data_IF_435125381028
#
_entry.id   IF_435125381028
#
_cell.length_a   1.000
_cell.length_b   1.000
_cell.length_c   1.000
_cell.angle_alpha   90.00
_cell.angle_beta   90.00
_cell.angle_gamma   90.00
#
_symmetry.space_group_name_H-M   'P 1'
#
loop_
_entity.id
_entity.type
_entity.pdbx_description
1 polymer ?
#
# COMPACT_ATOMS: atom_id res chain seq x y z
N UNK A 1 -54.92 12.94 -18.17
CA UNK A 1 -54.44 12.86 -16.70
C UNK A 1 -54.15 11.67 -15.90
N UNK A 2 -53.62 10.67 -17.22
CA UNK A 2 -52.82 9.89 -17.07
C UNK A 2 -51.52 9.31 -16.94
N UNK A 3 -50.46 10.62 -17.33
CA UNK A 3 -48.94 11.21 -17.34
C UNK A 3 -48.55 11.44 -15.83
N UNK A 4 -49.29 12.42 -15.04
CA UNK A 4 -48.86 12.64 -13.68
C UNK A 4 -48.90 11.43 -12.97
N UNK A 5 -49.87 10.53 -13.08
CA UNK A 5 -49.93 9.06 -12.47
C UNK A 5 -48.55 8.39 -12.32
N UNK A 6 -48.01 7.94 -13.12
CA UNK A 6 -47.22 7.40 -13.57
C UNK A 6 -45.85 7.67 -13.20
N UNK A 7 -45.33 9.23 -13.55
CA UNK A 7 -44.15 9.83 -12.94
C UNK A 7 -44.39 10.16 -11.43
N UNK A 8 -45.34 9.76 -10.49
CA UNK A 8 -45.73 9.50 -9.32
C UNK A 8 -44.87 8.21 -8.58
N UNK A 9 -45.68 7.12 -9.63
CA UNK A 9 -45.46 5.58 -8.94
C UNK A 9 -44.10 5.46 -9.26
N UNK A 10 -43.20 5.73 -10.09
CA UNK A 10 -42.06 5.77 -10.27
C UNK A 10 -40.65 6.42 -9.39
N UNK A 11 -41.42 7.43 -8.75
CA UNK A 11 -40.92 8.16 -7.84
C UNK A 11 -40.81 7.50 -6.46
N UNK A 12 -42.22 6.80 -5.86
CA UNK A 12 -42.50 6.20 -5.16
C UNK A 12 -41.51 4.76 -4.89
N UNK A 13 -41.65 4.06 -5.93
CA UNK A 13 -41.12 3.01 -6.29
C UNK A 13 -39.19 2.83 -6.12
N UNK A 14 -38.72 4.20 -6.73
CA UNK A 14 -37.17 4.42 -6.31
C UNK A 14 -37.07 4.62 -4.68
N UNK A 15 -37.94 5.48 -4.39
CA UNK A 15 -37.58 5.89 -2.68
C UNK A 15 -37.75 4.80 -1.95
N UNK A 16 -38.48 3.97 -2.18
CA UNK A 16 -38.66 2.28 -1.69
C UNK A 16 -37.17 1.66 -1.65
N UNK A 17 -36.77 1.83 -2.78
CA UNK A 17 -35.74 0.60 -2.94
C UNK A 17 -34.41 1.26 -2.72
N UNK A 18 -34.33 2.96 -2.14
CA UNK A 18 -33.27 3.48 -1.72
C UNK A 18 -33.35 3.10 -0.28
N UNK A 19 -34.15 2.90 0.19
CA UNK A 19 -34.66 2.86 1.93
C UNK A 19 -33.95 1.61 2.14
N UNK A 20 -34.47 0.41 1.43
CA UNK A 20 -34.10 -0.76 1.45
C UNK A 20 -32.26 -1.25 1.33
N UNK A 21 -32.10 -0.20 0.54
CA UNK A 21 -30.42 -0.23 0.15
C UNK A 21 -29.80 0.06 1.61
N UNK A 22 -30.41 1.51 1.87
CA UNK A 22 -29.50 2.01 3.31
C UNK A 22 -29.83 1.34 4.53
N UNK A 23 -30.90 0.28 4.72
CA UNK A 23 -31.66 -0.48 5.70
C UNK A 23 -30.52 -1.81 5.60
N UNK A 24 -30.14 -2.22 4.24
CA UNK A 24 -28.90 -3.13 4.13
C UNK A 24 -27.77 -3.29 4.20
N UNK A 25 -27.43 -1.60 3.90
CA UNK A 25 -25.65 -1.37 4.38
C UNK A 25 -25.82 -0.90 5.80
N UNK A 26 -26.96 -0.68 6.26
CA UNK A 26 -26.71 -0.38 7.84
C UNK A 26 -26.75 -1.68 8.95
N UNK A 27 -27.42 -2.96 8.38
CA UNK A 27 -27.12 -4.08 8.73
C UNK A 27 -25.46 -4.65 8.71
N UNK A 28 -25.62 -4.49 7.10
CA UNK A 28 -24.38 -5.00 7.00
C UNK A 28 -23.01 -4.53 7.76
N UNK A 29 -22.92 -3.00 7.95
CA UNK A 29 -22.21 -2.04 8.75
C UNK A 29 -21.65 -2.48 10.21
N UNK A 30 -23.19 -2.76 11.12
CA UNK A 30 -23.58 -3.52 12.15
C UNK A 30 -22.94 -4.76 12.55
N UNK A 31 -23.13 -5.63 11.41
CA UNK A 31 -22.54 -6.84 11.96
C UNK A 31 -21.59 -7.64 11.33
N UNK A 32 -20.63 -6.64 10.33
CA UNK A 32 -19.00 -6.74 9.71
C UNK A 32 -18.32 -5.22 10.39
N UNK A 33 -18.86 -4.49 10.84
CA UNK A 33 -18.25 -3.39 11.22
C UNK A 33 -17.87 -2.06 10.22
N UNK A 34 -17.97 -0.63 10.56
CA UNK A 34 -17.71 0.29 9.17
C UNK A 34 -16.62 0.08 8.76
N UNK A 35 -17.25 0.43 7.29
CA UNK A 35 -16.06 0.10 5.75
C UNK A 35 -16.39 -1.23 5.63
N UNK A 36 -17.18 -2.20 6.46
CA UNK A 36 -17.16 -3.67 5.85
C UNK A 36 -17.61 -3.32 3.90
N UNK A 37 -18.67 -2.48 3.82
CA UNK A 37 -19.20 -2.31 2.39
C UNK A 37 -19.12 -0.88 2.40
N UNK A 38 -18.42 -0.10 1.15
CA UNK A 38 -18.83 0.92 0.41
C UNK A 38 -19.06 1.41 -0.84
N UNK A 39 -19.84 2.23 -1.64
CA UNK A 39 -19.65 2.41 -3.12
C UNK A 39 -18.30 2.58 -3.52
N UNK A 40 -17.57 2.49 -4.67
CA UNK A 40 -16.57 2.21 -5.47
C UNK A 40 -16.79 3.74 -5.97
N UNK A 41 -17.40 4.25 -6.32
CA UNK A 41 -17.59 6.11 -6.87
C UNK A 41 -17.37 7.15 -5.78
N UNK A 42 -17.44 6.80 -4.74
CA UNK A 42 -17.63 8.01 -3.27
C UNK A 42 -15.80 8.29 -3.82
N UNK A 43 -16.31 9.95 -3.36
CA UNK A 43 -15.10 10.72 -3.08
C UNK A 43 -14.51 10.45 -1.71
N UNK A 44 -14.49 9.21 -1.08
CA UNK A 44 -14.18 8.70 0.05
C UNK A 44 -12.98 7.39 0.08
N UNK A 45 -13.08 7.07 -1.05
CA UNK A 45 -11.83 5.72 -1.45
C UNK A 45 -10.65 5.79 -1.70
N UNK A 46 -10.36 6.96 -1.85
CA UNK A 46 -9.05 7.33 -2.69
C UNK A 46 -8.63 8.33 -1.79
N UNK A 47 -8.82 9.05 -0.96
CA UNK A 47 -8.60 10.59 -0.16
C UNK A 47 -7.24 10.43 1.09
N UNK A 48 -7.12 8.41 1.52
CA UNK A 48 -6.08 8.39 2.85
C UNK A 48 -5.37 7.43 2.36
N UNK A 49 -5.19 7.16 1.17
CA UNK A 49 -3.74 6.03 1.05
C UNK A 49 -2.54 6.79 1.11
N UNK A 50 -1.76 6.42 2.22
CA UNK A 50 -0.51 6.87 2.16
C UNK A 50 0.67 6.06 1.62
N UNK A 51 1.40 7.03 0.71
CA UNK A 51 2.21 6.38 -0.09
C UNK A 51 3.81 6.87 0.21
N UNK A 52 5.07 6.23 0.05
CA UNK A 52 5.94 6.63 0.13
C UNK A 52 6.75 6.98 -1.36
N UNK A 53 7.48 7.39 -1.35
CA UNK A 53 7.73 8.32 -3.08
C UNK A 53 9.06 7.22 -3.04
N UNK A 54 8.50 7.09 -4.74
CA UNK A 54 9.72 6.12 -4.98
C UNK A 54 10.90 6.98 -5.36
N UNK A 55 11.19 8.49 -4.75
CA UNK A 55 12.15 9.39 -5.35
C UNK A 55 12.31 9.09 -6.67
N UNK A 56 11.51 9.37 -8.07
CA UNK A 56 11.27 10.03 -9.26
C UNK A 56 10.14 9.95 -9.58
N UNK A 57 9.71 10.85 -9.81
CA UNK A 57 8.66 12.08 -10.07
C UNK A 57 7.94 11.35 -11.11
N UNK A 58 8.48 11.04 -12.20
CA UNK A 58 7.57 10.25 -12.69
C UNK A 58 6.78 9.23 -12.82
N UNK A 59 7.46 8.42 -12.29
CA UNK A 59 6.77 6.94 -11.18
C UNK A 59 5.60 7.41 -10.35
N UNK A 60 5.72 8.14 -9.45
CA UNK A 60 5.05 8.46 -8.35
C UNK A 60 3.82 9.47 -9.20
N UNK A 61 3.87 10.15 -10.38
CA UNK A 61 2.87 10.22 -10.81
C UNK A 61 2.01 9.05 -11.90
N UNK A 62 2.83 8.04 -12.42
CA UNK A 62 2.30 7.33 -13.39
C UNK A 62 1.64 6.26 -12.28
N UNK A 63 2.06 6.10 -10.84
CA UNK A 63 1.16 5.49 -9.97
C UNK A 63 -0.08 5.86 -9.52
N UNK A 64 -0.29 7.03 -9.47
CA UNK A 64 -1.45 7.81 -9.32
C UNK A 64 -2.39 7.96 -8.15
N UNK A 65 -0.91 7.79 -7.11
CA UNK A 65 -1.47 8.05 -5.85
C UNK A 65 -0.13 8.75 -5.39
N UNK A 66 1.09 8.97 -5.86
CA UNK A 66 2.33 9.80 -5.77
C UNK A 66 3.49 9.06 -5.14
N UNK A 67 3.38 7.65 -5.05
CA UNK A 67 4.61 6.76 -4.92
C UNK A 67 3.75 5.38 -4.45
N UNK A 68 4.45 4.47 -3.79
CA UNK A 68 4.20 3.47 -3.49
C UNK A 68 2.92 3.37 -2.07
N UNK A 69 2.01 2.08 -2.09
CA UNK A 69 0.91 2.59 -1.10
C UNK A 69 1.39 2.11 0.15
N UNK A 70 1.49 2.45 1.22
CA UNK A 70 1.46 2.18 2.38
C UNK A 70 0.27 0.98 2.69
N UNK A 71 1.31 -0.21 3.82
CA UNK A 71 0.25 -0.91 4.13
C UNK A 71 0.10 -2.04 2.90
N UNK A 72 1.00 -2.01 2.09
CA UNK A 72 0.36 -3.10 0.95
C UNK A 72 1.67 -3.89 0.44
N UNK A 73 1.74 -5.30 0.27
CA UNK A 73 2.90 -6.07 -0.48
C UNK A 73 3.02 -5.76 -1.47
N UNK A 74 3.73 -5.09 -2.60
CA UNK A 74 4.17 -4.96 -3.70
C UNK A 74 5.40 -5.87 -3.95
N UNK A 75 5.43 -6.26 -5.08
CA UNK A 75 5.47 -7.21 -5.70
C UNK A 75 7.09 -5.79 -7.20
N UNK A 76 8.03 -6.20 -7.03
CA UNK A 76 8.94 -5.40 -8.41
C UNK A 76 9.30 -6.58 -9.07
N UNK A 77 9.28 -7.40 -9.93
CA UNK A 77 10.00 -7.90 -10.93
C UNK A 77 10.34 -7.13 -11.97
N UNK A 78 11.29 -8.45 -12.59
CA UNK A 78 12.03 -7.48 -13.93
C UNK A 78 13.80 -8.69 -13.81
N UNK A 79 14.16 -8.74 -15.15
CA UNK A 79 15.22 -9.27 -15.37
C UNK A 79 16.41 -8.92 -14.73
N UNK A 80 17.86 -9.43 -14.39
CA UNK A 80 18.92 -8.93 -13.74
C UNK A 80 19.34 -7.41 -14.25
N UNK A 81 19.90 -7.05 -13.36
CA UNK A 81 20.54 -6.10 -13.49
C UNK A 81 19.68 -5.02 -14.04
N UNK A 82 18.06 -5.04 -14.19
CA UNK A 82 17.27 -3.72 -14.44
C UNK A 82 16.44 -2.95 -13.34
N UNK A 83 17.40 -2.55 -12.37
CA UNK A 83 17.38 -1.47 -11.52
C UNK A 83 16.75 -2.42 -9.77
N UNK A 84 16.15 -2.90 -9.69
CA UNK A 84 15.25 -3.43 -8.72
C UNK A 84 15.44 -2.64 -7.48
N UNK A 85 16.37 -3.28 -7.02
CA UNK A 85 17.47 -3.16 -6.16
C UNK A 85 17.66 -1.52 -5.97
N UNK A 86 18.25 -1.20 -6.78
CA UNK A 86 18.08 0.69 -7.25
C UNK A 86 16.71 1.23 -6.70
N UNK A 87 15.86 1.12 -7.19
CA UNK A 87 14.14 1.67 -6.92
C UNK A 87 14.11 1.22 -5.61
N UNK A 88 14.06 0.12 -5.17
CA UNK A 88 13.96 -0.57 -3.63
C UNK A 88 14.66 1.01 -2.36
N UNK A 89 16.25 0.96 -2.99
CA UNK A 89 17.29 1.64 -1.93
C UNK A 89 16.50 3.35 -2.25
N UNK A 90 16.45 3.84 -3.29
CA UNK A 90 15.66 4.99 -3.64
C UNK A 90 14.25 5.10 -2.20
N UNK A 91 13.48 4.04 -2.29
CA UNK A 91 12.08 4.37 -1.70
C UNK A 91 12.71 3.92 -0.04
N UNK A 92 13.22 3.28 0.09
CA UNK A 92 14.31 3.51 1.67
C UNK A 92 14.29 4.88 1.94
N UNK A 93 15.51 5.23 0.91
CA UNK A 93 15.24 6.64 1.48
C UNK A 93 15.04 8.07 1.67
N UNK A 94 13.60 7.74 0.70
CA UNK A 94 12.41 8.92 0.84
C UNK A 94 12.07 8.12 2.21
N UNK A 95 11.40 7.02 2.48
CA UNK A 95 10.87 6.79 3.31
C UNK A 95 11.90 7.09 4.92
N UNK A 96 12.85 7.22 4.70
CA UNK A 96 13.91 7.71 6.14
C UNK A 96 13.81 8.96 5.88
N UNK A 97 13.70 10.20 4.31
CA UNK A 97 13.69 11.21 4.57
C UNK A 97 11.99 11.65 5.50
N UNK A 98 10.86 10.84 5.26
CA UNK A 98 9.68 11.29 5.96
C UNK A 98 9.46 10.65 7.68
N UNK A 99 11.06 10.24 8.23
CA UNK A 99 10.69 9.85 9.27
C UNK A 99 10.32 8.81 9.95
N UNK A 100 10.48 7.50 8.62
CA UNK A 100 10.21 6.11 8.61
C UNK A 100 11.06 5.51 9.03
N UNK A 101 11.06 4.72 9.80
CA UNK A 101 11.76 3.28 10.10
C UNK A 101 11.93 2.41 8.68
N UNK A 102 12.99 1.97 8.73
CA UNK A 102 13.14 1.11 7.64
C UNK A 102 14.28 -0.51 7.63
N UNK A 103 13.60 -1.42 7.00
CA UNK A 103 14.19 -2.47 7.20
C UNK A 103 15.01 -2.86 5.88
N UNK A 104 15.67 -4.18 5.25
CA UNK A 104 16.33 -4.62 4.03
C UNK A 104 16.95 -6.26 4.92
N UNK A 105 16.08 -7.15 4.31
CA UNK A 105 15.81 -8.60 4.31
C UNK A 105 17.03 -8.58 3.15
N UNK A 106 18.44 -8.89 3.47
CA UNK A 106 19.03 -8.61 2.10
C UNK A 106 19.26 -10.68 2.02
N UNK A 107 18.68 -11.10 1.27
CA UNK A 107 18.61 -12.86 1.31
C UNK A 107 19.99 -13.63 0.41
N UNK A 108 20.30 -12.57 -0.60
CA UNK A 108 21.53 -12.86 -1.50
C UNK A 108 22.45 -12.13 -1.19
N UNK A 109 22.41 -11.67 0.25
CA UNK A 109 23.87 -10.88 0.40
C UNK A 109 24.46 -10.00 -0.34
N UNK A 110 23.78 -9.43 -1.43
CA UNK A 110 24.73 -8.40 -2.15
C UNK A 110 23.97 -7.21 -2.38
N UNK A 111 23.60 -6.49 -1.08
CA UNK A 111 23.65 -5.00 -0.57
C UNK A 111 25.02 -4.39 -0.70
N UNK A 112 25.57 -3.48 -1.53
CA UNK A 112 26.40 -2.61 -1.56
C UNK A 112 26.05 -1.17 -0.45
N UNK A 113 26.68 -1.25 0.91
CA UNK A 113 26.37 -0.31 1.72
C UNK A 113 27.04 0.74 1.05
N UNK A 114 28.08 1.24 0.15
CA UNK A 114 28.38 2.60 -0.69
C UNK A 114 27.50 2.62 -1.12
N UNK A 115 27.01 2.20 -1.77
CA UNK A 115 25.92 2.39 -3.51
C UNK A 115 24.86 3.02 -2.45
N UNK A 116 24.06 2.45 -1.45
CA UNK A 116 23.41 2.61 -0.84
C UNK A 116 22.86 4.37 -0.51
N UNK A 117 24.43 4.07 0.25
CA UNK A 117 24.75 5.65 0.51
C UNK A 117 24.67 6.55 -0.07
N UNK A 118 25.50 6.32 -1.29
CA UNK A 118 24.84 7.26 -2.56
C UNK A 118 23.88 7.62 -3.25
N UNK A 119 22.78 6.65 -2.82
CA UNK A 119 21.38 6.56 -3.15
C UNK A 119 20.48 7.75 -2.24
N UNK A 120 21.54 7.98 -1.49
CA UNK A 120 21.07 8.77 -0.04
C UNK A 120 20.07 7.63 1.04
N UNK A 121 20.40 6.53 1.53
CA UNK A 121 19.99 6.14 2.55
C UNK A 121 20.96 6.39 3.96
N UNK A 122 20.26 6.24 4.93
CA UNK A 122 20.86 6.58 5.86
C UNK A 122 21.19 5.12 6.63
N UNK A 123 22.59 5.04 6.71
CA UNK A 123 22.77 3.22 6.84
C UNK A 123 22.87 3.34 8.43
N UNK A 124 22.85 4.03 9.22
CA UNK A 124 23.11 4.39 11.09
C UNK A 124 21.65 3.70 11.42
N UNK A 125 20.26 4.32 10.96
CA UNK A 125 19.07 4.16 10.77
C UNK A 125 18.79 2.51 9.94
N UNK A 126 19.64 2.27 9.38
CA UNK A 126 18.54 0.78 8.58
C UNK A 126 19.00 -0.28 9.07
N UNK A 127 17.50 -0.53 9.34
CA UNK A 127 17.88 -2.26 10.10
C UNK A 127 17.92 -2.81 8.99
N UNK A 128 19.50 -4.11 9.18
CA UNK A 128 19.86 -4.69 7.98
C UNK A 128 19.80 -6.54 8.74
N UNK A 129 18.90 -7.34 7.79
CA UNK A 129 18.96 -9.17 8.13
C UNK A 129 19.46 -9.55 7.11
N UNK A 130 20.53 -10.02 7.07
CA UNK A 130 21.24 -11.21 6.38
C UNK A 130 20.86 -12.71 6.38
N UNK A 131 19.36 -13.22 6.18
CA UNK A 131 19.02 -14.39 6.95
C UNK A 131 20.15 -15.64 5.90
N UNK A 132 20.21 -17.01 6.28
CA UNK A 132 20.32 -17.80 5.51
C UNK A 132 19.38 -18.83 4.40
N UNK A 133 17.90 -18.61 5.23
CA UNK A 133 17.03 -19.31 4.46
C UNK A 133 15.91 -18.22 4.08
N UNK A 134 15.20 -18.55 3.01
CA UNK A 134 13.71 -18.17 2.83
C UNK A 134 12.76 -18.05 4.13
N UNK A 135 13.18 -19.16 5.07
CA UNK A 135 11.95 -19.20 5.82
C UNK A 135 12.54 -18.47 6.95
N UNK A 136 13.79 -18.22 7.60
CA UNK A 136 14.17 -17.28 8.23
C UNK A 136 14.23 -15.69 7.62
N UNK A 137 14.03 -15.26 6.58
CA UNK A 137 13.89 -13.86 5.98
C UNK A 137 12.53 -13.43 6.12
N UNK A 138 11.52 -14.48 6.09
CA UNK A 138 10.00 -14.69 6.58
C UNK A 138 9.72 -14.68 8.14
N UNK A 139 10.20 -15.43 8.71
CA UNK A 139 10.02 -15.37 10.31
C UNK A 139 10.32 -13.80 10.37
N UNK A 140 11.60 -12.97 9.94
CA UNK A 140 12.04 -11.80 10.71
C UNK A 140 11.42 -10.74 10.03
N UNK A 141 10.63 -10.68 8.59
CA UNK A 141 9.92 -10.00 8.09
C UNK A 141 8.65 -9.82 8.71
N UNK A 142 8.04 -11.04 9.25
CA UNK A 142 6.29 -11.42 9.95
C UNK A 142 7.02 -10.60 11.15
N UNK A 143 7.75 -10.71 12.18
CA UNK A 143 8.19 -10.17 13.59
C UNK A 143 8.28 -8.98 13.30
N UNK A 144 9.11 -8.34 11.89
CA UNK A 144 8.84 -6.32 11.81
C UNK A 144 7.48 -6.28 11.48
N UNK A 145 6.85 -6.73 10.96
CA UNK A 145 5.58 -6.08 10.29
C UNK A 145 4.50 -6.10 11.62
N UNK A 146 4.71 -7.50 12.30
CA UNK A 146 3.67 -6.88 13.84
C UNK A 146 4.23 -6.63 14.67
N UNK A 147 5.83 -5.63 14.66
CA UNK A 147 5.93 -4.77 15.56
C UNK A 147 5.07 -3.30 15.29
N UNK A 148 4.65 -3.46 14.12
CA UNK A 148 3.56 -1.71 13.50
C UNK A 148 5.16 -0.93 13.56
N UNK A 149 6.38 -0.94 14.17
CA UNK A 149 7.38 0.08 14.32
C UNK A 149 7.72 0.38 12.79
N UNK A 150 7.56 -0.53 11.64
CA UNK A 150 8.41 -0.30 10.82
C UNK A 150 7.76 0.59 9.54
N UNK A 151 8.04 1.56 9.10
CA UNK A 151 7.19 2.13 7.41
C UNK A 151 7.38 1.43 6.68
N UNK A 152 8.71 0.75 6.40
CA UNK A 152 8.79 -0.32 4.78
C UNK A 152 9.91 -1.65 5.53
N UNK A 153 9.78 -2.37 4.76
CA UNK A 153 10.57 -3.66 5.04
C UNK A 153 10.65 -3.98 3.32
N UNK A 154 11.75 -4.22 2.65
CA UNK A 154 12.42 -4.35 1.64
C UNK A 154 12.78 -6.19 1.81
N UNK A 155 12.54 -6.81 1.14
CA UNK A 155 12.91 -8.45 1.31
C UNK A 155 13.35 -8.14 -0.48
N UNK A 156 14.93 -8.88 -0.27
CA UNK A 156 16.00 -8.33 -1.70
C UNK A 156 16.36 -10.08 -1.46
N UNK A 157 16.32 -11.20 -2.75
CA UNK A 157 15.53 -11.35 -3.18
C UNK A 157 15.03 -12.81 -3.06
N UNK A 158 13.39 -12.84 -3.67
CA UNK A 158 12.77 -13.88 -3.87
C UNK A 158 13.02 -14.99 -4.92
N UNK A 159 14.55 -15.82 -4.70
CA UNK A 159 14.16 -16.54 -6.06
C UNK A 159 14.11 -17.88 -5.41
#
# INVERSE_FOLDING_TARGET
MATADLLSMTDKKDTNKQKALDSALSQIERQFGKGSIMKLGGDNVIKDIEAISTGSIGLDIALGIGGLPKGRIIEVYGPESSGKTTLTLHCVAEAQKAGGVCAFVDAEHALDPQYARKLGVDLDELLISQPDTGEQALEITDTLVRSGAVSMIVVDSVA
#
